data_IF_887941378443
#
_entry.id   IF_887941378443
#
_cell.length_a   1.000
_cell.length_b   1.000
_cell.length_c   1.000
_cell.angle_alpha   90.00
_cell.angle_beta   90.00
_cell.angle_gamma   90.00
#
_symmetry.space_group_name_H-M   'P 1'
#
loop_
_entity.id
_entity.type
_entity.pdbx_description
1 polymer ?
#
# COMPACT_ATOMS: atom_id res chain seq x y z
N UNK A 1 -1.99 18.24 -17.40
CA UNK A 1 -2.04 17.11 -16.78
C UNK A 1 -0.96 16.52 -16.00
N UNK A 2 0.05 16.77 -15.62
CA UNK A 2 1.29 16.37 -14.94
C UNK A 2 0.71 17.03 -13.43
N UNK A 3 0.19 18.25 -13.66
CA UNK A 3 -0.43 18.73 -12.14
C UNK A 3 -1.13 18.33 -11.37
N UNK A 4 -2.21 17.25 -12.02
CA UNK A 4 -3.44 16.36 -11.47
C UNK A 4 -2.90 14.97 -10.88
N UNK A 5 -1.89 14.69 -11.64
CA UNK A 5 -1.81 13.45 -11.43
C UNK A 5 -0.42 13.46 -9.89
N UNK A 6 0.11 14.58 -9.69
CA UNK A 6 1.22 15.29 -9.29
C UNK A 6 0.52 15.50 -7.69
N UNK A 7 -1.27 16.39 -7.67
CA UNK A 7 -1.81 16.41 -6.74
C UNK A 7 -2.47 14.88 -6.11
N UNK A 8 -2.50 14.20 -6.86
CA UNK A 8 -3.44 13.13 -6.87
C UNK A 8 -2.43 12.03 -5.73
N UNK A 9 -1.16 11.55 -6.74
CA UNK A 9 -0.01 11.18 -5.90
C UNK A 9 0.36 11.62 -4.28
N UNK A 10 0.10 13.12 -4.40
CA UNK A 10 0.33 13.76 -3.15
C UNK A 10 -0.75 13.17 -1.79
N UNK A 11 -1.88 13.36 -2.32
CA UNK A 11 -2.98 12.42 -1.83
C UNK A 11 -3.17 11.47 -1.57
N UNK A 12 -2.59 10.47 -2.42
CA UNK A 12 -2.17 8.49 -1.85
C UNK A 12 -1.12 8.26 -1.15
N UNK A 13 0.05 9.35 -0.96
CA UNK A 13 1.04 9.27 -0.38
C UNK A 13 0.64 9.85 1.35
N UNK A 14 -0.60 10.89 1.22
CA UNK A 14 -0.88 11.14 2.84
C UNK A 14 -1.92 10.44 3.10
N UNK A 15 -2.79 9.60 1.80
CA UNK A 15 -3.61 8.76 2.64
C UNK A 15 -3.13 7.40 2.99
N UNK A 16 -2.23 6.98 2.83
CA UNK A 16 -1.29 5.67 2.75
C UNK A 16 -0.39 5.83 3.91
N UNK A 17 0.31 7.22 4.37
CA UNK A 17 0.83 7.68 5.19
C UNK A 17 0.22 7.60 6.95
N UNK A 18 -1.00 7.89 6.46
CA UNK A 18 -2.29 8.30 7.70
C UNK A 18 -2.86 6.66 7.73
N UNK A 19 -3.09 6.19 6.90
CA UNK A 19 -3.42 4.42 7.31
C UNK A 19 -2.08 3.67 7.90
N UNK A 20 -1.07 4.02 7.76
CA UNK A 20 0.19 3.14 8.04
C UNK A 20 -0.21 4.28 9.94
N UNK A 21 -0.19 4.76 9.93
CA UNK A 21 0.06 5.63 10.99
C UNK A 21 -1.25 5.47 12.44
N UNK A 22 -2.29 5.14 11.91
CA UNK A 22 -3.36 5.29 12.65
C UNK A 22 -3.14 3.24 13.07
N UNK A 23 -2.67 2.59 12.26
CA UNK A 23 -1.76 1.48 12.78
C UNK A 23 -0.83 1.42 13.51
N UNK A 24 -0.22 2.19 13.32
CA UNK A 24 1.47 2.26 14.08
C UNK A 24 1.02 2.78 15.46
N UNK A 25 -0.38 3.38 15.57
CA UNK A 25 -0.35 4.29 16.75
C UNK A 25 -1.74 3.25 17.68
N UNK A 26 -2.27 2.15 17.15
CA UNK A 26 -2.89 1.48 17.55
C UNK A 26 -2.22 0.06 18.27
N UNK A 27 -1.31 0.12 17.65
CA UNK A 27 -0.74 -1.28 18.20
C UNK A 27 0.93 -1.36 18.39
N UNK A 28 1.18 -0.04 18.47
CA UNK A 28 2.78 0.67 18.96
C UNK A 28 3.69 -0.28 18.45
N UNK A 29 3.30 -0.79 17.40
CA UNK A 29 4.26 -1.74 16.35
C UNK A 29 5.15 -0.39 15.85
N UNK A 30 6.10 -0.84 15.09
CA UNK A 30 6.52 -0.25 13.77
C UNK A 30 6.50 -0.66 12.31
N UNK A 31 6.09 0.45 11.81
CA UNK A 31 5.77 -0.28 10.05
C UNK A 31 7.42 -0.78 9.52
N UNK A 32 7.00 -2.11 8.81
CA UNK A 32 8.27 -2.82 7.66
C UNK A 32 7.64 -2.57 6.86
N UNK A 33 7.14 -2.56 6.16
CA UNK A 33 7.14 -2.28 4.65
C UNK A 33 5.67 -1.72 4.36
N UNK A 34 4.80 -0.89 3.37
CA UNK A 34 3.58 -0.84 2.90
C UNK A 34 4.05 -0.90 1.15
N UNK A 35 3.27 -1.37 0.86
CA UNK A 35 3.05 -1.42 -0.61
C UNK A 35 1.72 -1.89 -1.08
N UNK A 36 1.15 -1.47 -2.36
CA UNK A 36 -0.40 -1.50 -3.07
C UNK A 36 -0.29 -2.79 -3.61
N UNK A 37 -1.16 -3.51 -3.40
CA UNK A 37 -1.07 -4.87 -4.35
C UNK A 37 -2.21 -4.56 -4.84
N UNK A 38 -2.57 -5.39 -6.11
CA UNK A 38 -3.55 -5.52 -6.98
C UNK A 38 -4.30 -7.01 -6.68
N UNK A 39 -5.57 -6.68 -6.48
CA UNK A 39 -6.41 -8.44 -6.43
C UNK A 39 -6.89 -8.58 -7.76
N UNK A 40 -7.14 -10.00 -7.38
CA UNK A 40 -7.68 -10.59 -9.11
C UNK A 40 -9.26 -10.37 -9.34
N UNK A 41 -9.63 -9.24 -8.37
CA UNK A 41 -11.19 -8.79 -9.08
C UNK A 41 -10.54 -7.18 -9.79
N UNK A 42 -9.25 -6.55 -9.58
CA UNK A 42 -8.62 -5.32 -10.08
C UNK A 42 -9.07 -4.15 -9.29
N UNK A 43 -9.53 -4.48 -8.20
CA UNK A 43 -9.30 -3.46 -7.14
C UNK A 43 -7.77 -3.55 -6.40
N UNK A 44 -7.55 -2.74 -5.93
CA UNK A 44 -6.17 -2.25 -5.02
C UNK A 44 -6.40 -2.55 -3.65
N UNK A 45 -5.62 -3.18 -2.97
CA UNK A 45 -5.40 -3.22 -1.82
C UNK A 45 -4.13 -2.51 -0.85
N UNK A 46 -4.01 -1.93 -0.18
CA UNK A 46 -2.34 -1.34 0.48
C UNK A 46 -2.33 -2.33 1.82
N UNK A 47 -1.23 -3.42 1.23
CA UNK A 47 -0.85 -4.41 2.10
C UNK A 47 0.24 -3.32 3.16
N UNK A 48 -0.47 -3.85 4.20
CA UNK A 48 1.11 -3.13 5.60
C UNK A 48 1.19 -4.05 6.25
N UNK A 49 2.13 -4.29 6.12
CA UNK A 49 3.44 -5.07 7.20
C UNK A 49 3.83 -4.38 8.20
N UNK A 50 3.29 -4.82 9.82
CA UNK A 50 4.09 -4.02 10.87
C UNK A 50 4.56 -5.23 11.56
N UNK A 51 5.89 -4.80 12.35
CA UNK A 51 6.41 -5.94 13.22
C UNK A 51 7.04 -5.12 13.85
N UNK A 52 7.05 -5.95 15.28
CA UNK A 52 7.58 -5.92 16.67
C UNK A 52 9.20 -6.48 16.42
N UNK A 53 10.30 -5.98 17.64
CA UNK A 53 11.20 -6.34 17.06
C UNK A 53 11.61 -8.07 17.49
N UNK A 54 10.10 -8.62 18.20
CA UNK A 54 10.52 -10.05 18.80
C UNK A 54 9.21 -10.45 18.26
N UNK A 55 8.08 -9.55 17.41
CA UNK A 55 6.73 -10.26 17.38
C UNK A 55 7.01 -10.67 15.80
N UNK A 56 6.14 -11.62 15.53
CA UNK A 56 5.55 -12.25 14.03
C UNK A 56 4.44 -10.93 13.43
N UNK A 57 5.32 -10.30 12.06
CA UNK A 57 4.85 -9.11 11.72
C UNK A 57 3.51 -9.72 11.39
N UNK A 58 3.07 -8.72 11.52
CA UNK A 58 1.55 -8.81 11.61
C UNK A 58 0.89 -7.73 10.18
N UNK A 59 0.32 -8.98 9.09
CA UNK A 59 0.04 -8.20 8.00
C UNK A 59 -1.51 -8.01 8.00
N UNK A 60 -2.05 -6.63 7.81
CA UNK A 60 -2.71 -5.49 6.82
C UNK A 60 -3.03 -5.05 5.81
N UNK A 61 -4.31 -5.24 5.23
CA UNK A 61 -4.78 -5.13 4.03
C UNK A 61 -5.86 -4.04 3.95
N UNK A 62 -5.64 -2.19 3.58
CA UNK A 62 -6.75 -1.88 3.47
C UNK A 62 -7.08 -1.51 1.97
N UNK A 63 -8.32 -1.63 1.84
CA UNK A 63 -8.54 -1.14 0.54
C UNK A 63 -8.11 0.17 0.23
N UNK A 64 -7.64 0.26 -0.78
CA UNK A 64 -7.48 1.39 -1.85
C UNK A 64 -8.69 2.08 -2.35
N UNK A 65 -8.94 3.18 -2.27
CA UNK A 65 -10.03 4.27 -2.75
C UNK A 65 -9.76 3.58 -4.55
N UNK A 66 -11.18 3.91 -4.97
CA UNK A 66 -11.26 3.57 -6.39
C UNK A 66 -10.28 5.37 -6.99
N UNK A 67 -10.48 6.19 -6.21
CA UNK A 67 -9.64 7.39 -6.76
C UNK A 67 -8.52 7.30 -7.08
N UNK A 68 -7.72 6.32 -6.26
CA UNK A 68 -6.43 6.32 -6.42
C UNK A 68 -5.91 5.10 -7.81
N UNK A 69 -7.22 4.17 -7.86
CA UNK A 69 -7.12 3.05 -9.16
C UNK A 69 -6.12 3.70 -10.18
N UNK A 70 -6.83 4.73 -10.40
CA UNK A 70 -6.07 5.69 -11.75
C UNK A 70 -4.16 5.79 -11.73
N UNK A 71 -4.15 6.26 -10.96
CA UNK A 71 -2.54 6.22 -10.00
C UNK A 71 -2.41 5.37 -9.93
N UNK A 72 -2.39 4.30 -9.50
CA UNK A 72 -1.92 2.89 -9.71
C UNK A 72 -1.68 1.82 -10.72
N UNK A 73 -2.41 2.48 -11.49
CA UNK A 73 -2.36 1.81 -13.19
C UNK A 73 -1.64 2.35 -14.33
N UNK A 74 -1.47 3.85 -13.83
CA UNK A 74 -0.22 4.34 -14.65
C UNK A 74 0.69 4.13 -14.07
N UNK A 75 1.35 4.22 -12.80
CA UNK A 75 2.24 4.04 -12.32
C UNK A 75 2.91 2.60 -11.80
N UNK A 76 1.96 1.89 -11.61
CA UNK A 76 2.65 0.27 -10.94
C UNK A 76 2.38 -0.68 -12.14
N UNK A 77 1.97 -0.40 -12.89
CA UNK A 77 1.70 -1.07 -14.19
C UNK A 77 2.90 -1.55 -15.11
N UNK A 78 4.47 -0.41 -14.99
CA UNK A 78 5.58 -0.12 -15.36
C UNK A 78 6.36 -1.72 -15.13
N UNK A 79 5.98 -1.76 -13.83
CA UNK A 79 7.60 -2.65 -13.19
C UNK A 79 7.30 -3.86 -12.15
N UNK A 80 6.14 -4.60 -11.99
CA UNK A 80 5.62 -5.30 -11.18
C UNK A 80 4.99 -6.78 -12.08
N UNK A 81 6.10 -7.80 -12.02
CA UNK A 81 5.48 -9.32 -12.29
C UNK A 81 4.30 -9.80 -11.56
N UNK A 82 3.20 -9.97 -11.41
CA UNK A 82 2.52 -11.20 -10.83
C UNK A 82 3.40 -12.05 -9.94
N UNK A 83 3.77 -11.76 -8.43
CA UNK A 83 4.19 -13.03 -7.72
C UNK A 83 5.40 -13.21 -7.35
N UNK A 84 6.37 -13.15 -7.13
CA UNK A 84 7.79 -13.70 -6.38
C UNK A 84 7.29 -13.61 -5.13
N UNK A 85 6.51 -13.92 -4.57
CA UNK A 85 6.55 -14.43 -3.19
C UNK A 85 5.72 -15.98 -3.33
N UNK A 86 6.76 -16.81 -4.32
CA UNK A 86 6.93 -17.83 -4.38
C UNK A 86 8.06 -18.42 -3.87
N UNK A 87 9.03 -18.21 -2.36
CA UNK A 87 9.80 -18.85 -2.12
C UNK A 87 9.40 -19.98 -2.05
N UNK A 88 10.57 -20.47 -2.74
CA UNK A 88 10.73 -22.13 -2.91
C UNK A 88 11.16 -22.83 -1.51
#
# INVERSE_FOLDING_TARGET
MVEYLNDLQERFFTWCDKAVQEHIDREETMLKQSRPRKNPDGSYDLVIKMGARDEAPSKFAVPVPEEFHELLEREYFINHPPDEDEEI
#
